data_IF_964966468293
#
_entry.id   IF_964966468293
#
_cell.length_a   1.000
_cell.length_b   1.000
_cell.length_c   1.000
_cell.angle_alpha   90.00
_cell.angle_beta   90.00
_cell.angle_gamma   90.00
#
_symmetry.space_group_name_H-M   'P 1'
#
loop_
_entity.id
_entity.type
_entity.pdbx_description
1 polymer ?
#
# COMPACT_ATOMS: atom_id res chain seq x y z
N UNK A 1 -33.09 -65.20 -1.56
CA UNK A 1 -32.89 -64.50 -0.86
C UNK A 1 -31.25 -64.60 -0.57
N UNK A 2 -30.55 -63.52 -1.05
CA UNK A 2 -28.68 -63.55 -1.29
C UNK A 2 -28.36 -63.56 -0.47
N UNK A 3 -27.02 -64.38 -0.08
CA UNK A 3 -25.78 -64.12 0.76
C UNK A 3 -25.21 -63.43 -0.15
N UNK A 4 -24.59 -62.43 -0.22
CA UNK A 4 -23.40 -62.51 -1.24
C UNK A 4 -22.47 -62.02 0.03
N UNK A 5 -21.22 -62.37 0.06
CA UNK A 5 -19.77 -61.99 0.61
C UNK A 5 -19.79 -60.55 -0.57
N UNK A 6 -18.97 -59.45 1.01
CA UNK A 6 -17.67 -58.83 0.35
C UNK A 6 -17.51 -58.17 1.98
N UNK A 7 -15.87 -57.66 2.30
CA UNK A 7 -14.88 -57.02 2.84
C UNK A 7 -15.28 -55.70 2.79
N UNK A 8 -15.35 -55.26 3.68
CA UNK A 8 -15.02 -53.51 4.01
C UNK A 8 -13.47 -53.46 5.18
N UNK A 9 -12.24 -53.10 4.25
CA UNK A 9 -11.18 -52.76 5.14
C UNK A 9 -11.64 -51.61 4.98
N UNK A 10 -10.88 -50.30 5.74
CA UNK A 10 -10.72 -49.30 6.09
C UNK A 10 -11.95 -48.17 6.80
N UNK A 11 -10.92 -46.92 7.55
CA UNK A 11 -9.41 -46.29 7.32
C UNK A 11 -9.29 -45.67 8.82
N UNK A 12 -8.50 -46.08 9.41
CA UNK A 12 -7.36 -45.14 10.89
C UNK A 12 -8.19 -43.66 10.82
N UNK A 13 -9.07 -43.47 11.45
CA UNK A 13 -8.80 -41.80 12.22
C UNK A 13 -7.77 -41.24 12.25
N UNK A 14 -6.79 -40.86 11.32
CA UNK A 14 -5.67 -39.91 11.59
C UNK A 14 -6.41 -38.67 11.66
N UNK A 15 -6.42 -38.31 13.25
CA UNK A 15 -6.31 -36.86 13.73
C UNK A 15 -5.14 -36.29 12.60
N UNK A 16 -5.21 -35.32 11.43
CA UNK A 16 -4.70 -34.57 10.74
C UNK A 16 -4.97 -33.30 11.36
N UNK A 17 -3.73 -32.86 12.58
CA UNK A 17 -3.40 -31.68 13.13
C UNK A 17 -3.30 -30.66 11.92
N UNK A 18 -4.43 -30.06 11.63
CA UNK A 18 -4.50 -28.75 11.13
C UNK A 18 -3.11 -28.28 11.55
N UNK A 19 -1.97 -27.55 11.28
CA UNK A 19 -1.41 -26.92 11.86
C UNK A 19 -2.28 -25.80 11.87
N UNK A 20 -2.15 -25.07 12.74
CA UNK A 20 -2.81 -23.72 13.63
C UNK A 20 -2.08 -22.54 13.12
N UNK A 21 -2.82 -22.55 11.31
CA UNK A 21 -2.56 -21.01 10.72
C UNK A 21 -2.38 -19.97 12.16
N UNK A 22 -1.28 -19.53 12.54
CA UNK A 22 -0.82 -17.94 13.10
C UNK A 22 -1.71 -17.20 12.36
N UNK A 23 -3.10 -16.87 12.78
CA UNK A 23 -3.91 -15.48 12.40
C UNK A 23 -2.90 -14.49 13.48
N UNK A 24 -1.60 -14.31 13.17
CA UNK A 24 -1.45 -12.86 13.14
C UNK A 24 -2.16 -11.75 13.56
N UNK A 25 -3.38 -11.92 12.92
CA UNK A 25 -4.84 -10.45 13.05
C UNK A 25 -4.96 -10.29 14.38
N UNK A 26 -4.12 -10.23 15.42
CA UNK A 26 -3.81 -9.52 16.44
C UNK A 26 -4.55 -7.56 16.32
N UNK A 27 -5.38 -6.87 16.81
CA UNK A 27 -5.95 -5.51 16.58
C UNK A 27 -4.70 -4.95 16.65
N UNK A 28 -3.34 -5.30 16.85
CA UNK A 28 -1.83 -4.59 17.03
C UNK A 28 -1.50 -4.21 15.40
N UNK A 29 -1.86 -5.46 14.80
CA UNK A 29 -1.66 -5.22 12.64
C UNK A 29 -2.45 -3.76 12.62
N UNK A 30 -3.79 -4.04 12.79
CA UNK A 30 -4.29 -2.75 12.16
C UNK A 30 -3.93 -1.49 12.68
N UNK A 31 -3.18 -1.05 13.89
CA UNK A 31 -2.60 -0.30 14.05
C UNK A 31 -1.30 -0.08 12.94
N UNK A 32 -0.41 -1.17 12.66
CA UNK A 32 0.61 -0.47 11.94
C UNK A 32 0.80 0.49 11.05
N UNK A 33 -0.44 0.12 9.93
CA UNK A 33 -0.78 1.46 9.12
C UNK A 33 -1.20 2.80 9.64
N UNK A 34 -1.00 3.25 10.90
CA UNK A 34 -1.08 4.29 11.43
C UNK A 34 0.40 4.41 11.94
N UNK A 35 1.05 3.72 12.31
CA UNK A 35 2.89 4.05 12.89
C UNK A 35 3.31 4.74 11.33
N UNK A 36 2.90 3.78 10.49
CA UNK A 36 3.51 4.08 8.89
C UNK A 36 3.14 5.13 8.06
N UNK A 37 2.13 5.34 8.12
CA UNK A 37 1.23 7.18 8.13
C UNK A 37 2.47 7.55 8.82
N UNK A 38 2.12 8.03 10.36
CA UNK A 38 3.21 8.81 11.21
C UNK A 38 4.42 8.95 10.79
N UNK A 39 5.47 7.83 10.98
CA UNK A 39 6.81 8.19 10.11
C UNK A 39 6.76 8.71 8.68
N UNK A 40 6.14 8.13 7.84
CA UNK A 40 6.02 9.05 6.64
C UNK A 40 5.94 10.28 6.90
N UNK A 41 5.53 11.12 7.24
CA UNK A 41 4.79 12.19 7.89
C UNK A 41 6.21 12.99 8.42
N UNK A 42 6.64 12.32 9.01
CA UNK A 42 7.97 12.75 9.95
C UNK A 42 9.06 13.04 8.41
N UNK A 43 9.01 11.87 7.96
CA UNK A 43 10.31 11.39 6.89
C UNK A 43 10.08 12.75 5.62
N UNK A 44 8.90 13.01 5.86
CA UNK A 44 8.12 14.31 4.71
C UNK A 44 8.71 15.64 5.35
N UNK A 45 8.90 15.83 6.58
CA UNK A 45 8.87 17.15 7.35
C UNK A 45 10.48 17.07 7.35
N UNK A 46 11.25 16.00 7.41
CA UNK A 46 13.00 15.73 7.45
C UNK A 46 13.43 16.17 5.65
N UNK A 47 12.24 16.43 4.81
CA UNK A 47 12.30 16.57 3.20
C UNK A 47 12.21 17.79 3.38
N UNK A 48 11.58 18.61 4.09
CA UNK A 48 10.95 20.06 3.71
C UNK A 48 9.98 19.61 2.73
N UNK A 49 8.82 19.19 2.89
CA UNK A 49 7.98 18.86 2.11
C UNK A 49 7.49 20.25 1.64
N UNK A 50 7.06 21.22 2.61
CA UNK A 50 6.61 22.05 2.96
C UNK A 50 6.57 22.94 2.19
N UNK A 51 8.02 23.08 2.21
CA UNK A 51 8.87 24.36 1.50
C UNK A 51 8.97 23.78 0.03
N UNK A 52 8.83 22.26 -0.89
CA UNK A 52 8.65 21.94 -1.91
C UNK A 52 7.83 21.68 -2.49
N UNK A 53 7.03 20.20 -1.81
CA UNK A 53 5.50 19.72 -1.85
C UNK A 53 4.67 21.03 -2.55
N UNK A 54 4.37 21.57 -1.06
CA UNK A 54 3.41 21.86 -0.98
C UNK A 54 3.20 23.55 -1.92
N UNK A 55 4.51 24.57 -2.00
CA UNK A 55 4.55 25.18 -2.92
C UNK A 55 4.08 25.18 -4.59
N UNK A 56 4.19 23.78 -5.07
CA UNK A 56 4.03 23.44 -6.53
C UNK A 56 2.58 24.14 -6.88
N UNK A 57 1.44 24.00 -6.10
CA UNK A 57 0.36 24.59 -6.06
C UNK A 57 -0.64 24.78 -5.27
N UNK A 58 -1.68 25.28 -5.74
CA UNK A 58 -3.07 25.29 -4.31
C UNK A 58 -3.53 23.78 -4.07
N UNK A 59 -3.66 23.12 -5.19
CA UNK A 59 -4.28 21.69 -4.79
C UNK A 59 -3.67 20.81 -3.79
N UNK A 60 -2.57 21.09 -3.47
CA UNK A 60 -1.36 20.22 -2.40
C UNK A 60 -1.50 20.75 -1.52
N UNK A 61 -2.30 19.67 -0.73
CA UNK A 61 -2.86 20.85 1.15
C UNK A 61 -1.71 19.51 1.83
N UNK A 62 -1.67 20.54 3.42
CA UNK A 62 -0.99 19.81 4.23
C UNK A 62 -1.30 18.16 4.77
N UNK A 63 -0.50 17.30 4.69
CA UNK A 63 -0.60 15.96 4.69
C UNK A 63 -0.96 15.53 6.03
N UNK A 64 -2.00 15.77 7.18
CA UNK A 64 -2.09 14.94 8.50
C UNK A 64 -1.95 13.86 8.53
N UNK A 65 -1.54 13.85 9.62
CA UNK A 65 -1.09 12.18 10.68
C UNK A 65 -1.20 10.90 10.04
N UNK A 66 -2.84 11.11 9.78
CA UNK A 66 -3.83 9.60 9.11
C UNK A 66 -4.11 9.50 8.09
N UNK A 67 -3.98 10.91 6.85
CA UNK A 67 -4.62 10.93 5.99
C UNK A 67 -4.38 10.05 4.86
N UNK A 68 -3.99 9.22 4.79
CA UNK A 68 -3.50 8.29 4.08
C UNK A 68 -4.78 6.83 4.91
N UNK A 69 -3.99 6.98 6.05
CA UNK A 69 -5.15 6.05 6.52
C UNK A 69 -6.51 5.53 6.57
N UNK A 70 -7.11 6.58 6.74
CA UNK A 70 -9.05 6.18 6.10
C UNK A 70 -9.66 7.11 5.28
N UNK A 71 -10.06 6.34 4.24
CA UNK A 71 -11.10 6.76 2.86
C UNK A 71 -11.72 7.75 3.46
N UNK A 72 -11.63 9.50 3.34
CA UNK A 72 -12.37 10.46 3.34
C UNK A 72 -12.96 10.72 1.74
N UNK A 73 -12.04 10.99 1.39
CA UNK A 73 -12.05 11.28 -0.33
C UNK A 73 -11.41 10.95 -1.14
N UNK A 74 -11.29 9.61 -1.98
CA UNK A 74 -10.61 8.78 -2.44
C UNK A 74 -10.22 9.31 -3.62
N UNK A 75 -10.58 9.83 -4.33
CA UNK A 75 -9.94 11.15 -5.41
C UNK A 75 -9.22 11.69 -5.43
N UNK A 76 -9.32 12.68 -4.24
CA UNK A 76 -8.73 13.73 -3.57
C UNK A 76 -6.97 13.32 -2.82
N UNK A 77 -7.47 11.74 -2.30
CA UNK A 77 -6.06 10.95 -1.28
C UNK A 77 -5.44 10.47 -2.40
N UNK A 78 -6.02 9.87 -3.38
CA UNK A 78 -5.53 9.29 -4.16
C UNK A 78 -4.60 10.13 -5.38
N UNK A 79 -5.04 11.48 -5.46
CA UNK A 79 -4.45 12.15 -6.28
C UNK A 79 -3.30 13.03 -5.46
N UNK A 80 -3.51 13.13 -4.34
CA UNK A 80 -2.43 13.87 -3.29
C UNK A 80 -1.27 12.45 -3.52
N UNK A 81 -1.75 11.72 -3.05
CA UNK A 81 -1.00 10.43 -2.56
C UNK A 81 0.28 10.00 -4.15
N UNK A 82 -0.40 9.89 -5.33
CA UNK A 82 0.31 9.98 -6.47
C UNK A 82 1.18 10.87 -6.62
N UNK A 83 0.85 12.38 -6.48
CA UNK A 83 1.62 13.47 -6.74
C UNK A 83 2.58 13.42 -5.36
N UNK A 84 2.14 13.17 -4.95
CA UNK A 84 3.44 12.89 -3.74
C UNK A 84 4.62 12.05 -4.07
N UNK A 85 4.02 10.67 -4.50
CA UNK A 85 5.21 10.29 -4.73
C UNK A 85 6.10 10.32 -6.19
N UNK A 86 5.56 10.95 -6.85
CA UNK A 86 6.53 11.89 -8.13
C UNK A 86 6.74 12.79 -8.07
N UNK A 87 6.55 13.82 -6.67
CA UNK A 87 7.39 14.56 -6.04
C UNK A 87 8.95 14.13 -5.45
N UNK A 88 8.72 12.77 -4.37
CA UNK A 88 9.78 11.88 -4.24
C UNK A 88 10.48 11.57 -5.30
N UNK A 89 10.10 10.69 -6.06
CA UNK A 89 10.73 10.23 -7.67
C UNK A 89 11.69 11.61 -7.94
N UNK A 90 11.44 12.70 -8.50
CA UNK A 90 11.57 13.85 -8.99
C UNK A 90 12.93 14.29 -7.43
N UNK A 91 12.62 14.50 -6.59
CA UNK A 91 13.55 14.62 -5.11
C UNK A 91 15.01 13.73 -5.00
N UNK A 92 15.15 12.57 -5.85
CA UNK A 92 15.69 11.56 -6.01
C UNK A 92 16.63 11.69 -6.82
N UNK A 93 16.41 12.77 -7.42
CA UNK A 93 17.58 13.09 -8.92
C UNK A 93 16.85 12.86 -10.12
N UNK A 94 15.94 12.78 -10.50
CA UNK A 94 15.26 12.36 -11.75
C UNK A 94 13.94 13.67 -12.17
N UNK A 95 14.39 14.83 -12.38
CA UNK A 95 13.74 16.13 -12.49
C UNK A 95 12.90 16.29 -13.97
N UNK A 96 12.89 15.14 -14.28
CA UNK A 96 11.74 14.87 -15.80
C UNK A 96 10.64 14.15 -15.66
N UNK A 97 10.85 13.41 -14.66
CA UNK A 97 9.54 12.95 -13.91
C UNK A 97 8.44 13.49 -13.81
N UNK A 98 7.67 13.37 -14.44
CA UNK A 98 6.02 13.53 -14.75
C UNK A 98 5.01 13.85 -13.31
N UNK A 99 4.37 14.87 -13.48
CA UNK A 99 3.79 15.44 -12.01
C UNK A 99 2.13 14.51 -12.84
N UNK A 100 1.52 13.70 -11.67
CA UNK A 100 0.07 13.33 -12.33
C UNK A 100 -0.67 14.50 -12.19
N UNK A 101 -1.96 14.33 -12.87
CA UNK A 101 -2.60 15.42 -13.31
C UNK A 101 -4.38 14.63 -12.58
N UNK A 102 -5.14 15.27 -12.43
CA UNK A 102 -6.49 15.20 -11.25
C UNK A 102 -7.40 14.32 -12.31
N UNK A 103 -7.04 14.38 -13.38
CA UNK A 103 -7.92 13.71 -14.74
C UNK A 103 -7.42 12.57 -15.42
N UNK A 104 -6.00 11.82 -14.70
CA UNK A 104 -5.53 10.75 -15.13
C UNK A 104 -6.19 9.42 -14.85
N UNK A 105 -6.07 8.60 -15.93
CA UNK A 105 -6.32 7.38 -15.54
C UNK A 105 -5.83 6.57 -14.45
N UNK A 106 -6.37 6.52 -13.31
CA UNK A 106 -5.45 5.79 -12.05
C UNK A 106 -4.46 4.63 -12.14
N UNK A 107 -4.89 3.72 -13.42
CA UNK A 107 -4.13 2.63 -13.73
C UNK A 107 -2.52 2.70 -14.08
N UNK A 108 -2.78 4.20 -15.52
CA UNK A 108 -1.82 4.38 -15.86
C UNK A 108 -0.82 5.11 -14.51
N UNK A 109 -1.26 6.07 -14.15
CA UNK A 109 -0.55 7.06 -13.08
C UNK A 109 0.13 5.84 -12.27
N UNK A 110 -0.35 4.97 -11.66
CA UNK A 110 0.17 4.00 -10.61
C UNK A 110 1.50 3.33 -11.99
N UNK A 111 0.79 2.98 -12.76
CA UNK A 111 1.92 2.19 -13.83
C UNK A 111 3.58 2.87 -13.95
N UNK A 112 3.44 4.52 -14.36
CA UNK A 112 4.13 5.38 -14.45
C UNK A 112 4.90 5.37 -12.93
N UNK A 113 4.23 5.39 -12.02
CA UNK A 113 5.04 5.83 -10.73
C UNK A 113 5.89 4.49 -9.87
N UNK A 114 5.12 2.70 -10.39
CA UNK A 114 6.16 2.07 -9.58
C UNK A 114 7.34 2.15 -10.93
N UNK A 115 6.86 2.34 -12.24
CA UNK A 115 8.29 2.35 -13.45
C UNK A 115 9.34 3.40 -13.03
N UNK A 116 9.15 4.64 -12.33
CA UNK A 116 9.94 5.77 -11.82
C UNK A 116 10.95 4.97 -10.91
N UNK A 117 9.59 4.30 -9.95
CA UNK A 117 10.27 4.65 -8.24
C UNK A 117 11.45 2.99 -8.74
N UNK A 118 11.02 2.07 -9.05
CA UNK A 118 11.71 0.70 -9.54
C UNK A 118 12.81 1.14 -10.34
N UNK A 119 13.42 2.49 -10.94
CA UNK A 119 14.52 2.73 -11.50
C UNK A 119 15.55 3.45 -10.81
N UNK A 120 14.72 3.89 -9.54
CA UNK A 120 16.02 3.97 -8.54
C UNK A 120 15.95 3.03 -7.06
N UNK A 121 15.42 2.09 -7.19
CA UNK A 121 15.53 1.53 -6.18
C UNK A 121 16.33 0.33 -6.24
N UNK A 122 17.25 -0.16 -7.58
CA UNK A 122 18.94 -0.57 -7.92
C UNK A 122 20.15 -0.23 -7.61
N UNK A 123 20.00 0.54 -6.40
CA UNK A 123 21.04 1.06 -5.94
C UNK A 123 21.58 0.15 -4.55
#
# INVERSE_FOLDING_TARGET
MEENHEQEESNNHQSDSIPAETTEDGPGREYEIYTRNEELVDKLKLLNYEEGFLKLGVAYKPILKHYFVKSRNVGEQFFLFTSLAAWLIKKSGDDSFNMPQEFDDPNSTIANIMAGAKSKVRL
#
